data_IF_584466701654
#
_entry.id   IF_584466701654
#
_cell.length_a   1.000
_cell.length_b   1.000
_cell.length_c   1.000
_cell.angle_alpha   90.00
_cell.angle_beta   90.00
_cell.angle_gamma   90.00
#
_symmetry.space_group_name_H-M   'P 1'
#
loop_
_entity.id
_entity.type
_entity.pdbx_description
1 polymer ?
#
# COMPACT_ATOMS: atom_id res chain seq x y z
N UNK A 1 -5.31 -32.89 -15.25
CA UNK A 1 -5.75 -32.97 -13.80
C UNK A 1 -4.85 -31.41 -13.17
N UNK A 2 -5.88 -30.92 -12.69
CA UNK A 2 -5.93 -29.32 -11.82
C UNK A 2 -4.76 -28.80 -11.06
N UNK A 3 -3.72 -28.35 -11.52
CA UNK A 3 -2.82 -28.03 -10.30
C UNK A 3 -3.13 -26.61 -9.68
N UNK A 4 -4.36 -26.61 -8.96
CA UNK A 4 -4.95 -25.37 -7.95
C UNK A 4 -4.00 -25.10 -6.91
N UNK A 5 -3.05 -24.27 -6.98
CA UNK A 5 -2.62 -23.19 -6.30
C UNK A 5 -3.37 -22.07 -6.17
N UNK A 6 -4.65 -21.98 -5.77
CA UNK A 6 -5.32 -21.06 -5.23
C UNK A 6 -4.96 -20.60 -3.92
N UNK A 7 -3.80 -19.29 -4.07
CA UNK A 7 -2.75 -18.70 -3.04
C UNK A 7 -3.73 -17.78 -2.63
N UNK A 8 -5.03 -18.07 -1.79
CA UNK A 8 -5.65 -16.72 -1.23
C UNK A 8 -5.13 -16.26 0.51
N UNK A 9 -4.28 -15.12 -0.30
CA UNK A 9 -3.72 -14.79 0.87
C UNK A 9 -4.39 -13.58 1.38
N UNK A 10 -5.44 -13.28 2.16
CA UNK A 10 -6.01 -12.63 3.27
C UNK A 10 -5.24 -12.95 4.59
N UNK A 11 -5.03 -12.03 5.57
CA UNK A 11 -5.14 -12.27 6.26
C UNK A 11 -3.64 -11.98 7.09
N UNK A 12 -3.28 -10.76 7.82
CA UNK A 12 -2.47 -10.73 9.10
C UNK A 12 -1.03 -11.24 8.82
N UNK A 13 0.12 -10.00 8.62
CA UNK A 13 1.47 -10.11 9.05
C UNK A 13 2.72 -10.56 8.87
N UNK A 14 2.69 -11.61 7.41
CA UNK A 14 3.58 -12.56 7.19
C UNK A 14 3.63 -12.71 5.88
N UNK A 15 4.26 -11.34 4.46
CA UNK A 15 5.00 -11.84 3.94
C UNK A 15 6.14 -10.73 4.30
N UNK A 16 7.18 -11.28 4.83
CA UNK A 16 8.44 -10.36 4.75
C UNK A 16 9.57 -10.80 3.83
N UNK A 17 9.93 -9.66 3.16
CA UNK A 17 11.24 -9.56 2.28
C UNK A 17 11.00 -9.60 0.83
N UNK A 18 10.20 -10.37 0.07
CA UNK A 18 10.15 -9.41 -1.28
C UNK A 18 9.05 -8.67 -1.80
N UNK A 19 8.55 -8.19 -0.60
CA UNK A 19 7.42 -7.15 -0.60
C UNK A 19 7.68 -5.70 -0.54
N UNK A 20 9.43 -5.50 0.67
CA UNK A 20 9.63 -4.47 1.08
C UNK A 20 9.93 -3.37 -0.55
N UNK A 21 10.45 -3.71 -1.13
CA UNK A 21 10.02 -2.99 -2.72
C UNK A 21 8.94 -2.96 -3.29
N UNK A 22 8.62 -3.86 -3.88
CA UNK A 22 7.17 -4.07 -4.10
C UNK A 22 6.07 -3.06 -3.81
N UNK A 23 5.53 -3.01 -2.30
CA UNK A 23 4.44 -2.46 -1.96
C UNK A 23 5.08 -0.62 -1.81
N UNK A 24 6.38 -0.63 -1.49
CA UNK A 24 6.49 0.93 -1.12
C UNK A 24 6.45 1.94 -2.79
N UNK A 25 7.03 1.11 -3.93
CA UNK A 25 6.99 1.62 -5.20
C UNK A 25 5.14 1.37 -5.53
N UNK A 26 4.33 0.35 -5.47
CA UNK A 26 2.68 0.50 -5.20
C UNK A 26 1.95 1.72 -4.25
N UNK A 27 2.43 2.13 -3.51
CA UNK A 27 2.02 2.76 -2.74
C UNK A 27 1.99 4.72 -3.60
N UNK A 28 3.20 4.47 -4.07
CA UNK A 28 3.80 5.81 -4.82
C UNK A 28 3.13 5.74 -6.04
N UNK A 29 2.67 4.97 -6.76
CA UNK A 29 2.21 4.59 -8.23
C UNK A 29 0.91 5.20 -7.78
N UNK A 30 0.12 4.62 -6.63
CA UNK A 30 -1.56 4.69 -6.34
C UNK A 30 -1.42 6.46 -6.17
N UNK A 31 -0.28 7.36 -5.38
CA UNK A 31 -0.13 8.53 -4.99
C UNK A 31 -0.11 8.96 -6.54
N UNK A 32 0.80 8.86 -7.24
CA UNK A 32 0.83 9.18 -8.39
C UNK A 32 -0.13 9.54 -9.47
N UNK A 33 -1.08 8.44 -9.47
CA UNK A 33 -2.74 7.81 -10.25
C UNK A 33 -4.02 9.19 -9.39
N UNK A 34 -3.70 9.01 -8.43
CA UNK A 34 -4.44 9.88 -7.58
C UNK A 34 -4.06 11.32 -7.45
N UNK A 35 -3.41 12.06 -8.12
CA UNK A 35 -2.79 13.35 -8.68
C UNK A 35 -1.93 14.24 -7.04
N UNK A 36 -1.66 13.06 -6.48
CA UNK A 36 -1.22 13.54 -4.67
C UNK A 36 0.32 13.38 -5.09
N UNK A 37 0.44 14.85 -4.22
CA UNK A 37 2.10 14.95 -4.16
C UNK A 37 2.74 14.69 -3.61
N UNK A 38 2.39 12.69 -2.60
CA UNK A 38 3.18 12.27 -1.45
C UNK A 38 3.91 11.17 -2.04
N UNK A 39 5.56 11.13 -2.02
CA UNK A 39 6.44 10.13 -2.24
C UNK A 39 6.59 9.33 -0.95
N UNK A 40 7.23 8.41 -0.57
CA UNK A 40 7.21 8.11 0.60
C UNK A 40 8.91 7.29 -0.02
N UNK A 41 10.09 7.11 -0.02
CA UNK A 41 11.43 7.42 0.64
C UNK A 41 11.33 5.85 1.64
N UNK A 42 12.57 5.17 1.70
CA UNK A 42 12.51 4.27 2.28
C UNK A 42 12.65 4.30 3.60
N UNK A 43 13.22 5.44 4.19
CA UNK A 43 12.91 5.89 5.50
C UNK A 43 11.32 5.98 6.46
N UNK A 44 10.60 7.09 5.26
CA UNK A 44 9.34 6.97 5.88
C UNK A 44 8.67 5.74 5.29
N UNK A 45 8.69 4.72 4.91
CA UNK A 45 8.63 3.80 4.37
C UNK A 45 8.77 3.11 6.22
N UNK A 46 10.20 2.64 6.20
CA UNK A 46 10.40 2.20 7.37
C UNK A 46 9.79 2.09 8.86
N UNK A 47 9.48 3.69 8.70
CA UNK A 47 8.69 4.42 10.23
C UNK A 47 7.31 3.68 10.00
N UNK A 48 6.68 3.84 9.15
CA UNK A 48 5.27 3.36 8.47
C UNK A 48 4.85 1.83 8.50
N UNK A 49 6.52 1.34 8.33
CA UNK A 49 6.45 -0.73 8.30
C UNK A 49 5.44 -0.69 10.04
N UNK A 50 6.16 -0.09 10.99
CA UNK A 50 5.17 -0.70 12.29
C UNK A 50 4.01 -0.69 12.56
N UNK A 51 3.22 0.09 11.26
CA UNK A 51 1.68 -0.16 11.50
C UNK A 51 1.09 -0.78 10.29
N UNK A 52 0.61 -1.75 10.96
CA UNK A 52 -0.35 -3.47 10.66
C UNK A 52 -1.27 -3.08 9.50
N UNK A 53 -1.22 -3.46 8.42
CA UNK A 53 -2.44 -2.66 7.27
C UNK A 53 -2.07 -1.70 6.36
N UNK A 54 -2.24 -1.97 4.99
CA UNK A 54 -1.86 -0.62 3.96
C UNK A 54 -2.54 0.22 4.13
N UNK A 55 -4.14 0.21 4.56
CA UNK A 55 -4.94 1.40 4.29
C UNK A 55 -4.65 2.02 5.78
N UNK A 56 -4.45 1.37 7.60
CA UNK A 56 -4.28 2.04 8.32
C UNK A 56 -2.83 3.04 8.02
N UNK A 57 -1.87 2.02 7.49
CA UNK A 57 -0.70 2.94 7.02
C UNK A 57 -0.84 4.18 6.22
N UNK A 58 -1.34 4.39 5.41
CA UNK A 58 -2.27 5.77 4.73
C UNK A 58 -2.96 6.61 5.44
N UNK A 59 -3.42 6.15 6.04
CA UNK A 59 -4.13 7.26 7.22
C UNK A 59 -3.41 7.26 8.00
N UNK A 60 -2.37 6.83 8.77
CA UNK A 60 -1.18 7.53 9.69
C UNK A 60 -0.48 8.43 9.35
N UNK A 61 -0.16 8.37 8.04
CA UNK A 61 0.71 9.46 7.09
C UNK A 61 0.01 10.35 6.89
N UNK A 62 -1.46 10.21 6.13
CA UNK A 62 -2.31 11.16 6.35
C UNK A 62 -2.49 12.48 6.99
N UNK A 63 -2.59 11.46 8.40
CA UNK A 63 -2.78 12.27 9.64
C UNK A 63 -1.53 13.36 9.68
N UNK A 64 -0.39 12.79 9.79
CA UNK A 64 0.67 13.34 9.73
C UNK A 64 1.18 14.55 9.03
N UNK A 65 0.64 14.50 7.64
CA UNK A 65 0.41 15.61 6.74
C UNK A 65 -0.53 16.29 6.75
N UNK A 66 -1.53 16.16 8.16
CA UNK A 66 -2.10 17.60 8.45
C UNK A 66 -3.90 17.30 7.83
N UNK A 67 -3.96 16.04 7.02
CA UNK A 67 -5.29 16.16 7.20
C UNK A 67 -6.21 15.39 8.18
N UNK A 68 -7.24 15.94 8.47
CA UNK A 68 -8.32 15.39 9.59
C UNK A 68 -8.61 13.68 9.95
N UNK A 69 -8.64 13.36 10.64
CA UNK A 69 -8.82 11.66 10.84
C UNK A 69 -9.89 11.37 9.96
N UNK A 70 -11.17 11.54 9.89
CA UNK A 70 -12.09 11.26 8.35
C UNK A 70 -11.59 11.90 7.22
N UNK A 71 -11.18 12.39 6.50
CA UNK A 71 -10.36 12.92 5.57
C UNK A 71 -9.35 11.97 5.03
N UNK A 72 -8.73 11.83 6.08
CA UNK A 72 -7.89 10.62 5.95
C UNK A 72 -8.09 9.55 5.93
N UNK A 73 -8.66 8.69 6.44
CA UNK A 73 -9.58 7.81 6.46
C UNK A 73 -10.41 7.43 4.90
N UNK A 74 -11.19 8.33 4.50
CA UNK A 74 -12.32 8.41 3.74
C UNK A 74 -10.71 8.01 2.28
N UNK A 75 -9.84 9.08 2.06
CA UNK A 75 -8.67 8.86 1.43
C UNK A 75 -7.82 7.69 1.09
N UNK A 76 -7.87 7.23 2.15
CA UNK A 76 -6.87 6.36 2.51
C UNK A 76 -7.22 5.02 1.84
N UNK A 77 -9.14 4.76 2.16
CA UNK A 77 -9.87 3.63 1.62
C UNK A 77 -9.19 3.85 0.26
N UNK A 78 -9.70 5.48 -0.58
CA UNK A 78 -9.64 5.38 -1.88
C UNK A 78 -8.37 4.89 -2.47
N UNK A 79 -7.12 5.46 -1.51
CA UNK A 79 -5.89 5.44 -2.38
C UNK A 79 -5.32 3.84 -2.12
N UNK A 80 -6.16 2.64 -1.23
CA UNK A 80 -6.25 1.68 -1.34
C UNK A 80 -6.88 0.95 -2.14
N UNK A 81 -7.92 1.34 -2.51
CA UNK A 81 -8.65 0.52 -3.93
C UNK A 81 -8.08 0.75 -5.14
N UNK A 82 -7.28 1.92 -5.44
CA UNK A 82 -6.60 2.68 -6.63
C UNK A 82 -4.99 1.24 -6.53
N UNK A 83 -4.34 1.38 -5.27
CA UNK A 83 -3.12 0.89 -4.82
C UNK A 83 -3.73 -1.04 -5.74
N UNK A 84 -5.02 -1.53 -5.37
CA UNK A 84 -5.14 -3.23 -5.94
C UNK A 84 -5.14 -3.00 -7.50
N UNK A 85 -5.78 -2.16 -8.10
CA UNK A 85 -5.46 -2.46 -9.34
C UNK A 85 -3.63 -1.66 -10.14
N UNK A 86 -3.48 -1.01 -9.43
CA UNK A 86 -2.00 -0.98 -9.92
C UNK A 86 -1.23 -1.98 -9.60
N UNK A 87 -1.25 -2.70 -8.28
CA UNK A 87 -0.52 -3.99 -8.33
C UNK A 87 -1.55 -5.22 -8.91
N UNK A 88 -2.19 -5.43 -9.32
CA UNK A 88 -2.78 -6.08 -10.36
C UNK A 88 -2.08 -5.80 -12.03
N UNK A 89 -1.26 -4.74 -12.46
CA UNK A 89 -0.72 -4.18 -13.63
C UNK A 89 0.90 -4.08 -13.22
N UNK A 90 1.51 -4.58 -12.04
CA UNK A 90 2.86 -5.19 -12.55
C UNK A 90 3.31 -6.13 -12.87
N UNK A 91 4.39 -6.55 -13.75
CA UNK A 91 4.93 -7.74 -13.99
C UNK A 91 5.74 -7.55 -12.71
N UNK A 92 5.47 -9.00 -11.94
CA UNK A 92 6.36 -9.81 -11.36
C UNK A 92 7.80 -9.73 -12.19
N UNK A 93 8.30 -8.81 -11.59
CA UNK A 93 9.88 -9.20 -12.62
C UNK A 93 10.42 -9.81 -11.48
N UNK A 94 10.55 -11.74 -11.68
CA UNK A 94 11.37 -12.50 -10.89
C UNK A 94 12.77 -12.06 -10.84
#
# INVERSE_FOLDING_TARGET
MSSGWAAVFDVDGTLVDSERDGHRVAFNRAFERAGLPYRWDEKVYGELLAITGGRRRLAAYLQRAGLPGPEAAALATRLHLTLRCVAERLPVEV
#
